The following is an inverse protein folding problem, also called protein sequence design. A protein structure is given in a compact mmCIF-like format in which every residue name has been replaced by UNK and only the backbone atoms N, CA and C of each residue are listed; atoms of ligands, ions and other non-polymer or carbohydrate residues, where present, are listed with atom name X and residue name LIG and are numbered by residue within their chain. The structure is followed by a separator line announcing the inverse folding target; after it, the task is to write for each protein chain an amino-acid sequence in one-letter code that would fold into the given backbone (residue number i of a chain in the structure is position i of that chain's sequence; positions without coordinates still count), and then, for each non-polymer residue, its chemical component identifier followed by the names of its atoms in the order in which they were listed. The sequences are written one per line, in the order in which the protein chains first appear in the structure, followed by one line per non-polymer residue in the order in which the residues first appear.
data_IF_307843537359
#
_entry.id   IF_307843537359
#
_cell.length_a   1.000
_cell.length_b   1.000
_cell.length_c   1.000
_cell.angle_alpha   90.00
_cell.angle_beta   90.00
_cell.angle_gamma   90.00
#
_symmetry.space_group_name_H-M   'P 1'
#
loop_
_entity.id
_entity.type
_entity.pdbx_description
1 polymer ?
#
# COMPACT_ATOMS: atom_id res chain seq x y z
N UNK A 1 18.45 -17.76 -23.69
CA UNK A 1 18.47 -16.95 -22.29
C UNK A 1 17.19 -16.12 -21.37
N UNK A 2 16.82 -16.17 -20.16
CA UNK A 2 15.62 -15.75 -19.77
C UNK A 2 16.05 -14.70 -19.89
N UNK A 3 15.01 -13.38 -20.45
CA UNK A 3 14.93 -12.07 -19.80
C UNK A 3 14.86 -11.89 -18.61
N UNK A 4 16.18 -11.25 -17.92
CA UNK A 4 16.25 -10.90 -16.63
C UNK A 4 14.78 -9.59 -16.21
N UNK A 5 14.11 -10.38 -15.34
CA UNK A 5 13.40 -9.40 -14.55
C UNK A 5 13.84 -7.86 -13.91
N UNK A 6 12.72 -6.72 -14.17
CA UNK A 6 13.30 -5.24 -13.85
C UNK A 6 12.56 -4.87 -12.93
N UNK A 7 12.67 -4.89 -11.75
CA UNK A 7 11.79 -4.44 -10.44
C UNK A 7 12.07 -3.69 -10.03
N UNK A 8 12.22 -1.93 -9.91
CA UNK A 8 12.50 -0.93 -9.11
C UNK A 8 11.17 -0.18 -9.08
N UNK A 9 11.10 0.86 -8.08
CA UNK A 9 9.79 1.75 -7.53
C UNK A 9 9.25 2.75 -9.23
N UNK A 10 10.05 2.33 -10.16
CA UNK A 10 9.66 2.92 -11.49
C UNK A 10 9.55 2.70 -12.64
N UNK A 11 9.91 1.25 -12.68
CA UNK A 11 9.64 0.19 -14.13
C UNK A 11 9.48 -1.57 -13.66
N UNK A 12 8.49 -2.20 -13.72
CA UNK A 12 8.46 -3.57 -14.23
C UNK A 12 7.99 -3.84 -15.17
N UNK A 13 8.92 -5.07 -15.54
CA UNK A 13 9.18 -5.50 -17.27
C UNK A 13 9.60 -6.84 -17.01
N UNK A 14 9.28 -7.95 -17.86
CA UNK A 14 9.81 -9.15 -18.13
C UNK A 14 8.86 -10.07 -17.17
N UNK A 15 9.02 -11.41 -17.12
CA UNK A 15 7.96 -12.37 -16.35
C UNK A 15 8.43 -12.41 -14.86
N UNK A 16 7.81 -12.00 -13.85
CA UNK A 16 7.99 -12.11 -12.34
C UNK A 16 7.86 -13.20 -11.77
N UNK A 17 8.80 -13.44 -10.89
CA UNK A 17 8.71 -15.02 -9.94
C UNK A 17 8.56 -14.14 -9.08
N UNK A 18 7.43 -13.93 -8.15
CA UNK A 18 6.97 -13.49 -6.95
C UNK A 18 8.21 -14.08 -5.90
N UNK A 19 8.58 -15.66 -6.12
CA UNK A 19 9.02 -16.13 -5.04
C UNK A 19 10.44 -15.61 -4.87
N UNK A 20 11.02 -15.76 -5.99
CA UNK A 20 12.29 -15.10 -6.32
C UNK A 20 12.71 -13.82 -5.62
N UNK A 21 11.37 -12.98 -5.86
CA UNK A 21 11.65 -11.72 -5.21
C UNK A 21 11.38 -11.58 -3.56
N UNK A 22 11.05 -12.52 -2.88
CA UNK A 22 10.70 -12.44 -1.55
C UNK A 22 12.34 -12.87 -0.97
N UNK A 23 12.72 -13.60 -1.79
CA UNK A 23 14.32 -13.82 -1.45
C UNK A 23 15.44 -12.58 -2.00
N UNK A 24 15.10 -12.04 -3.30
CA UNK A 24 15.57 -11.20 -3.49
C UNK A 24 16.00 -9.86 -2.63
N UNK A 25 14.71 -9.60 -2.17
CA UNK A 25 14.20 -8.27 -1.48
C UNK A 25 14.69 -8.75 0.09
N UNK A 26 14.69 -9.65 0.67
CA UNK A 26 14.98 -10.23 1.75
C UNK A 26 14.31 -10.13 2.63
N UNK A 27 12.66 -10.46 2.10
CA UNK A 27 11.27 -10.02 3.10
C UNK A 27 10.94 -11.34 3.43
N UNK A 28 9.71 -11.77 3.77
CA UNK A 28 9.21 -13.28 4.34
C UNK A 28 7.81 -13.14 3.75
N UNK A 29 7.37 -14.70 3.26
CA UNK A 29 6.21 -14.41 2.87
C UNK A 29 4.99 -14.69 4.15
N UNK A 30 3.95 -14.20 3.73
CA UNK A 30 2.92 -14.22 4.63
C UNK A 30 2.48 -15.51 5.26
N UNK A 31 3.03 -16.28 6.23
CA UNK A 31 2.57 -17.07 6.73
C UNK A 31 1.11 -17.79 7.20
N UNK A 32 0.83 -19.12 7.13
CA UNK A 32 -0.31 -19.53 7.75
C UNK A 32 -1.03 -18.67 9.07
N UNK A 33 0.11 -18.74 9.90
CA UNK A 33 -0.21 -18.52 11.74
C UNK A 33 -0.76 -17.22 11.51
N UNK A 34 0.29 -16.14 10.35
CA UNK A 34 0.05 -14.86 10.44
C UNK A 34 -1.21 -14.68 9.66
N UNK A 35 -2.06 -15.05 8.72
CA UNK A 35 -3.06 -15.00 8.36
C UNK A 35 -4.38 -15.36 9.20
N UNK A 36 -3.95 -16.59 9.69
CA UNK A 36 -4.83 -17.07 11.31
C UNK A 36 -5.52 -15.65 12.22
N UNK A 37 -3.81 -15.33 12.28
CA UNK A 37 -4.12 -14.13 13.32
C UNK A 37 -4.45 -12.71 12.68
N UNK A 38 -4.65 -12.32 11.92
CA UNK A 38 -5.46 -10.95 10.70
C UNK A 38 -7.12 -12.01 10.46
N UNK A 39 -7.25 -13.12 10.45
CA UNK A 39 -8.24 -13.20 9.96
C UNK A 39 -9.33 -13.17 11.72
N UNK A 40 -8.67 -13.89 12.32
CA UNK A 40 -9.03 -13.55 13.83
C UNK A 40 -9.88 -12.08 14.57
N UNK A 41 -8.91 -11.29 13.95
CA UNK A 41 -8.93 -9.38 14.32
C UNK A 41 -9.83 -9.06 13.61
N UNK A 42 -9.97 -9.86 12.15
CA UNK A 42 -11.03 -8.97 11.44
C UNK A 42 -12.28 -9.53 11.10
N UNK A 43 -12.63 -10.58 11.85
CA UNK A 43 -13.54 -11.83 11.52
C UNK A 43 -13.68 -12.23 10.37
N UNK A 44 -13.03 -12.22 9.63
CA UNK A 44 -12.92 -12.71 8.07
C UNK A 44 -11.59 -12.48 7.56
N UNK A 45 -10.65 -13.04 6.68
CA UNK A 45 -9.31 -13.13 6.04
C UNK A 45 -9.62 -12.71 4.83
N UNK A 46 -9.32 -11.04 4.83
CA UNK A 46 -9.85 -10.08 3.41
C UNK A 46 -9.03 -10.96 2.33
N UNK A 47 -9.46 -10.81 0.65
CA UNK A 47 -9.73 -11.75 -0.47
C UNK A 47 -8.39 -11.63 -0.84
N UNK A 48 -7.88 -10.35 -0.75
CA UNK A 48 -6.28 -10.27 -1.42
C UNK A 48 -5.33 -11.04 -0.16
N UNK A 49 -5.48 -11.44 0.82
CA UNK A 49 -5.36 -12.32 1.97
C UNK A 49 -5.12 -13.90 1.22
N UNK A 50 -6.66 -14.07 1.44
CA UNK A 50 -6.57 -15.46 0.76
C UNK A 50 -6.78 -15.77 -0.53
N UNK A 51 -5.87 -14.93 -1.43
CA UNK A 51 -5.78 -15.29 -3.23
C UNK A 51 -4.23 -15.16 -3.24
N UNK A 52 -3.85 -14.55 -2.15
CA UNK A 52 -2.23 -14.23 -2.16
C UNK A 52 -1.54 -13.44 -3.59
N UNK A 53 -2.57 -12.00 -3.05
CA UNK A 53 -2.61 -11.05 -4.35
C UNK A 53 -1.25 -10.10 -3.00
N UNK A 54 -1.60 -9.94 -1.72
CA UNK A 54 -0.53 -9.58 -0.79
C UNK A 54 0.37 -11.39 -0.16
N UNK A 55 1.24 -11.08 -0.50
CA UNK A 55 2.41 -12.28 -0.48
C UNK A 55 3.55 -12.49 0.32
N UNK A 56 3.99 -11.01 0.57
CA UNK A 56 5.35 -10.74 1.32
C UNK A 56 4.84 -9.60 2.44
N UNK A 57 5.55 -9.85 3.13
CA UNK A 57 6.12 -8.44 4.48
C UNK A 57 6.97 -8.29 5.25
N UNK A 58 7.79 -7.35 5.71
CA UNK A 58 8.35 -7.20 6.79
C UNK A 58 8.27 -6.83 8.22
N UNK A 59 8.36 -7.74 9.53
CA UNK A 59 8.27 -7.36 10.60
C UNK A 59 6.86 -7.29 10.65
N UNK A 60 5.37 -8.08 9.75
CA UNK A 60 3.96 -8.00 10.69
C UNK A 60 3.79 -8.55 11.79
N UNK A 61 4.84 -9.59 11.86
CA UNK A 61 4.41 -10.22 13.39
C UNK A 61 4.78 -9.34 14.36
N UNK A 62 5.96 -8.17 14.08
CA UNK A 62 6.00 -7.91 15.53
C UNK A 62 4.52 -6.45 15.92
N UNK A 63 3.76 -5.57 14.28
CA UNK A 63 3.04 -4.80 14.13
C UNK A 63 1.92 -5.94 15.43
N UNK A 64 1.47 -7.02 14.67
CA UNK A 64 0.18 -7.99 15.34
C UNK A 64 0.66 -8.19 16.57
N UNK A 65 1.69 -8.59 17.32
CA UNK A 65 2.18 -9.07 18.66
C UNK A 65 1.96 -7.64 19.82
N UNK A 66 2.54 -6.09 19.19
CA UNK A 66 2.41 -5.20 19.81
C UNK A 66 0.77 -4.90 19.56
N UNK A 67 0.12 -4.83 18.56
CA UNK A 67 -1.74 -4.34 18.77
C UNK A 67 -2.73 -5.70 19.82
N UNK A 68 -2.11 -7.02 20.15
CA UNK A 68 -2.24 -8.14 20.85
C UNK A 68 -2.11 -7.98 22.11
N UNK A 69 -0.85 -6.94 22.80
CA UNK A 69 -0.67 -6.45 23.75
C UNK A 69 -1.35 -5.25 24.23
N UNK A 70 -2.50 -4.61 23.14
CA UNK A 70 -3.18 -3.03 23.48
C UNK A 70 -1.88 -2.14 23.06
N UNK A 71 -1.41 -2.20 22.31
CA UNK A 71 -0.56 -1.29 21.57
C UNK A 71 -1.37 -0.49 20.18
N UNK A 72 -1.23 0.48 20.20
CA UNK A 72 -1.89 1.81 18.84
C UNK A 72 -0.22 1.38 17.73
N UNK A 73 -0.70 1.14 16.64
CA UNK A 73 0.33 1.39 15.73
C UNK A 73 -0.68 2.65 14.47
N UNK A 74 0.22 3.16 13.19
CA UNK A 74 -0.26 3.63 12.15
C UNK A 74 -0.14 3.48 11.03
N UNK A 75 -1.13 3.68 10.23
CA UNK A 75 -0.97 3.06 8.21
C UNK A 75 0.33 4.31 7.39
N UNK A 76 0.61 3.52 6.83
CA UNK A 76 1.59 5.08 6.03
C UNK A 76 1.48 3.99 4.22
N UNK A 77 0.74 4.78 3.65
CA UNK A 77 0.63 4.60 2.21
C UNK A 77 0.82 6.18 1.29
N UNK A 78 0.80 5.64 0.09
CA UNK A 78 0.62 7.50 -0.46
C UNK A 78 0.74 7.13 -2.53
N UNK A 79 0.83 7.86 -2.82
CA UNK A 79 0.13 7.97 -4.36
C UNK A 79 1.30 9.53 -4.94
N UNK A 80 2.19 9.14 -5.90
CA UNK A 80 2.93 10.19 -6.92
C UNK A 80 1.98 10.14 -7.83
N UNK A 81 0.99 11.77 -7.91
CA UNK A 81 0.24 12.11 -8.48
C UNK A 81 0.56 12.30 -9.87
N UNK A 82 0.57 11.09 -10.59
CA UNK A 82 0.94 11.61 -11.92
C UNK A 82 0.26 11.42 -13.30
N UNK A 83 -1.30 11.83 -12.60
CA UNK A 83 -2.54 11.27 -13.66
C UNK A 83 -3.77 10.49 -13.00
N UNK A 84 -4.63 10.24 -14.18
CA UNK A 84 -5.96 9.57 -13.65
C UNK A 84 -5.49 8.29 -12.34
N UNK A 85 -6.49 7.98 -11.40
CA UNK A 85 -6.07 6.84 -10.75
C UNK A 85 -6.77 5.53 -11.88
N UNK A 86 -6.00 4.26 -11.73
CA UNK A 86 -6.91 3.02 -12.42
C UNK A 86 -6.44 1.84 -11.38
N UNK A 87 -7.11 0.90 -11.68
CA UNK A 87 -7.74 0.01 -10.76
C UNK A 87 -6.43 -0.62 -10.41
N UNK A 88 -4.98 -0.67 -10.67
CA UNK A 88 -3.98 -1.25 -10.06
C UNK A 88 -3.75 -0.33 -8.55
N UNK A 89 -3.53 1.09 -8.84
CA UNK A 89 -3.42 2.05 -7.85
C UNK A 89 -4.59 1.91 -6.82
N UNK A 90 -6.12 1.00 -6.66
CA UNK A 90 -6.85 0.76 -5.82
C UNK A 90 -6.47 -0.10 -4.94
N UNK A 91 -5.65 -1.12 -5.42
CA UNK A 91 -5.50 -2.33 -4.78
C UNK A 91 -4.75 -2.24 -3.10
N UNK A 92 -3.59 -1.32 -3.15
CA UNK A 92 -2.78 -1.22 -1.73
C UNK A 92 -3.88 -0.39 -1.13
N UNK A 93 -4.73 0.66 -1.42
CA UNK A 93 -6.19 2.16 -0.89
C UNK A 93 -6.55 0.84 -0.17
N UNK A 94 -7.55 -0.03 -0.65
CA UNK A 94 -8.98 -1.21 -0.69
C UNK A 94 -8.25 -1.99 0.64
N UNK A 95 -6.83 -2.07 0.64
CA UNK A 95 -6.14 -2.84 1.41
C UNK A 95 -5.67 -2.40 2.89
N UNK A 96 -5.47 -1.23 2.20
CA UNK A 96 -5.25 0.12 3.55
C UNK A 96 -6.32 0.86 4.41
N UNK A 97 -7.53 0.83 3.80
CA UNK A 97 -8.86 0.44 4.26
C UNK A 97 -9.83 -0.41 5.02
N UNK A 98 -9.24 -1.70 4.42
CA UNK A 98 -9.41 -2.84 5.83
C UNK A 98 -8.66 -2.83 6.62
N UNK A 99 -7.72 -2.84 6.48
CA UNK A 99 -5.90 -2.30 7.47
C UNK A 99 -6.80 -1.42 8.64
N UNK A 100 -7.32 -0.04 8.09
CA UNK A 100 -7.97 0.90 8.80
C UNK A 100 -8.91 0.43 9.74
N UNK A 101 -10.31 -0.54 9.01
CA UNK A 101 -11.49 -0.77 9.74
C UNK A 101 -10.98 -2.11 10.87
N UNK A 102 -10.15 -2.92 10.55
CA UNK A 102 -9.79 -3.89 11.32
C UNK A 102 -9.17 -3.53 12.99
N UNK A 103 -8.32 -2.59 12.39
CA UNK A 103 -7.50 -1.99 13.74
C UNK A 103 -7.53 -0.95 14.32
N UNK A 104 -8.68 -0.01 13.74
CA UNK A 104 -8.76 1.64 14.23
C UNK A 104 -7.53 2.42 14.35
N UNK A 105 -6.58 2.13 13.35
CA UNK A 105 -5.61 2.85 13.13
C UNK A 105 -5.83 4.39 12.34
N UNK A 106 -4.58 5.24 13.08
CA UNK A 106 -4.62 6.31 11.92
C UNK A 106 -3.96 5.98 10.74
N UNK A 107 -4.42 6.76 9.59
CA UNK A 107 -3.49 6.82 8.49
C UNK A 107 -3.04 8.04 8.30
N UNK A 108 -2.06 7.62 7.74
CA UNK A 108 -0.90 8.84 7.03
C UNK A 108 -1.14 8.92 5.63
N UNK A 109 -1.21 9.47 4.65
CA UNK A 109 -1.30 9.33 3.35
C UNK A 109 -0.22 10.58 2.61
N UNK A 110 0.49 9.97 2.06
CA UNK A 110 1.49 10.93 1.38
C UNK A 110 1.09 10.52 0.09
N UNK A 111 0.81 12.10 -0.48
CA UNK A 111 1.37 12.27 -1.99
C UNK A 111 2.54 13.06 -2.66
N UNK A 112 2.82 11.87 -3.17
CA UNK A 112 4.80 12.96 -3.74
C UNK A 112 4.73 13.47 -4.76
N UNK A 113 3.78 14.43 -4.92
CA UNK A 113 3.56 15.32 -5.70
C UNK A 113 5.48 16.16 -6.60
N UNK A 114 6.17 16.56 -5.08
CA UNK A 114 7.87 16.55 -5.46
C UNK A 114 8.65 16.04 -6.06
N UNK A 115 8.23 14.62 -6.06
CA UNK A 115 9.01 13.41 -6.31
C UNK A 115 8.20 13.75 -7.89
N UNK A 116 7.18 13.82 -8.59
CA UNK A 116 6.91 14.08 -9.75
C UNK A 116 7.31 15.11 -10.21
N UNK A 117 7.45 16.31 -9.79
CA UNK A 117 8.55 17.36 -10.79
C UNK A 117 9.85 17.21 -10.82
N UNK A 118 10.39 16.29 -9.72
CA UNK A 118 11.75 16.53 -9.54
C UNK A 118 12.14 14.95 -10.86
N UNK A 119 11.27 14.26 -11.03
CA UNK A 119 11.27 13.31 -11.78
C UNK A 119 11.14 13.63 -13.42
N UNK A 120 10.30 14.62 -13.75
CA UNK A 120 9.63 14.82 -15.10
C UNK A 120 9.42 16.19 -14.94
N UNK A 121 10.87 16.29 -16.55
CA UNK A 121 10.80 17.13 -16.66
C UNK A 121 9.20 18.68 -17.09
N UNK A 122 8.03 17.69 -17.89
CA UNK A 122 7.11 18.23 -18.30
C UNK A 122 5.85 18.15 -16.85
N UNK A 123 6.39 18.59 -15.66
CA UNK A 123 5.40 18.78 -14.21
C UNK A 123 5.68 19.52 -13.86
N UNK A 124 4.86 20.70 -13.49
CA UNK A 124 5.15 21.66 -12.54
C UNK A 124 4.06 22.03 -11.73
N UNK A 125 4.30 22.74 -10.96
CA UNK A 125 3.21 22.66 -9.63
C UNK A 125 1.57 22.57 -9.86
N UNK A 126 1.37 23.51 -11.17
CA UNK A 126 -0.11 23.41 -11.82
C UNK A 126 -0.20 22.45 -11.29
N UNK A 127 0.10 21.79 -12.36
CA UNK A 127 0.09 20.02 -12.78
C UNK A 127 -0.09 19.21 -11.81
N UNK A 128 0.96 18.92 -11.03
CA UNK A 128 1.28 18.25 -9.96
C UNK A 128 -0.41 18.70 -8.63
N UNK A 129 -0.09 19.54 -8.35
CA UNK A 129 -1.76 20.55 -7.69
C UNK A 129 -2.83 19.86 -7.98
N UNK A 130 -3.44 19.75 -9.29
CA UNK A 130 -4.62 19.42 -9.68
C UNK A 130 -4.40 18.11 -9.69
N UNK A 131 -3.41 17.73 -10.12
CA UNK A 131 -3.70 15.61 -9.73
C UNK A 131 -3.86 15.47 -8.61
N UNK A 132 -3.24 15.83 -7.48
CA UNK A 132 -2.92 15.90 -5.86
C UNK A 132 -5.04 15.87 -5.58
N UNK A 133 -5.49 17.02 -5.94
CA UNK A 133 -6.31 17.37 -5.45
C UNK A 133 -7.53 16.24 -6.33
N UNK A 134 -7.10 15.57 -7.32
CA UNK A 134 -8.27 14.69 -8.49
C UNK A 134 -7.96 13.46 -7.72
N UNK A 135 -6.56 12.80 -7.22
CA UNK A 135 -6.34 11.43 -6.79
C UNK A 135 -7.03 12.01 -5.49
N UNK A 136 -6.94 12.90 -4.86
CA UNK A 136 -7.35 12.76 -3.30
C UNK A 136 -9.09 13.01 -3.04
N UNK A 137 -9.67 12.72 -4.09
CA UNK A 137 -11.32 12.68 -4.43
C UNK A 137 -11.54 11.14 -4.65
N UNK A 138 -10.73 10.42 -5.63
CA UNK A 138 -10.19 8.90 -5.75
C UNK A 138 -10.50 8.26 -4.38
N UNK A 139 -9.87 8.75 -3.67
CA UNK A 139 -9.18 8.08 -2.39
C UNK A 139 -10.75 8.44 -1.43
N UNK A 140 -10.94 9.47 -0.96
CA UNK A 140 -12.14 9.79 -0.35
C UNK A 140 -13.39 9.13 -0.63
N UNK A 141 -13.60 8.93 -1.87
CA UNK A 141 -14.08 8.12 -2.38
C UNK A 141 -14.00 6.31 -1.89
N UNK A 142 -13.37 6.33 -1.29
CA UNK A 142 -13.07 4.66 -0.88
C UNK A 142 -13.78 4.56 0.24
N UNK A 143 -14.40 5.67 0.98
CA UNK A 143 -14.47 5.96 2.31
C UNK A 143 -13.65 5.55 3.62
N UNK A 144 -12.47 5.59 3.76
CA UNK A 144 -11.56 6.02 4.72
C UNK A 144 -12.13 7.05 6.00
N UNK A 145 -11.90 6.69 7.29
CA UNK A 145 -11.76 7.16 8.13
C UNK A 145 -11.53 9.26 8.11
N UNK A 146 -12.64 10.10 8.37
CA UNK A 146 -12.05 11.66 7.79
C UNK A 146 -11.34 12.00 9.06
N UNK A 147 -11.87 11.13 10.74
CA UNK A 147 -11.09 11.78 11.78
C UNK A 147 -9.67 10.84 11.75
N UNK A 148 -9.65 10.24 11.48
CA UNK A 148 -7.98 9.19 11.87
C UNK A 148 -7.08 9.00 10.05
N UNK A 149 -7.92 9.76 9.53
CA UNK A 149 -6.94 9.99 8.02
C UNK A 149 -6.39 11.35 7.74
N UNK A 150 -5.12 11.11 7.68
CA UNK A 150 -4.29 12.55 7.08
C UNK A 150 -3.54 12.52 6.22
N UNK A 151 -3.94 13.48 5.09
CA UNK A 151 -3.09 13.45 4.02
C UNK A 151 -1.99 14.71 4.01
N UNK A 152 -0.94 13.98 3.71
CA UNK A 152 0.61 14.37 3.64
C UNK A 152 0.52 15.41 2.30
N UNK A 153 0.86 15.86 2.02
CA UNK A 153 1.65 17.03 0.74
C UNK A 153 2.47 17.94 0.83
#
# INVERSE_FOLDING_TARGET
MAKKDVITPWEVSGEIDYNRLVERFGTKPITHDLLERMEKHSGRLHFMLRRNIFYSHRDLNIVLDHYEAGGKFVLYTGRGPSGPVHLGHLIPWVFTKHLQNTYGCKLLFQFTDDEKMLIREDYDTDITNHWVYENSLDLMALGFDPENTEFLV
#
